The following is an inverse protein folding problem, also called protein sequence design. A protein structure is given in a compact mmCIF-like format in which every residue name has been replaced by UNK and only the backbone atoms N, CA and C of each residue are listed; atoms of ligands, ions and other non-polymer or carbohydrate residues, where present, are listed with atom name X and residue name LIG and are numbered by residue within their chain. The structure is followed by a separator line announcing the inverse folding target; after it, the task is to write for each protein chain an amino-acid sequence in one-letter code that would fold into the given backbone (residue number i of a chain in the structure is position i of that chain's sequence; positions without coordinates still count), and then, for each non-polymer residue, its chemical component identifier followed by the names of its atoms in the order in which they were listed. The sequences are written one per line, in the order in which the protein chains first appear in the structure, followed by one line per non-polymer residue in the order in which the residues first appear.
data_IF_374181902738
#
_entry.id   IF_374181902738
#
_cell.length_a   1.000
_cell.length_b   1.000
_cell.length_c   1.000
_cell.angle_alpha   90.00
_cell.angle_beta   90.00
_cell.angle_gamma   90.00
#
_symmetry.space_group_name_H-M   'P 1'
#
loop_
_entity.id
_entity.type
_entity.pdbx_description
1 polymer ?
#
# COMPACT_ATOMS: atom_id res chain seq x y z
N UNK A 1 -51.42 -16.93 35.91
CA UNK A 1 -50.35 -17.59 35.45
C UNK A 1 -50.33 -17.90 33.74
N UNK A 2 -48.84 -16.84 33.09
CA UNK A 2 -48.28 -17.16 31.97
C UNK A 2 -48.70 -17.07 30.51
N UNK A 3 -48.04 -16.43 30.03
CA UNK A 3 -47.06 -15.59 29.59
C UNK A 3 -47.16 -14.98 28.38
N UNK A 4 -46.37 -13.72 28.36
CA UNK A 4 -45.51 -13.16 27.07
C UNK A 4 -44.40 -13.61 26.56
N UNK A 5 -44.67 -14.19 25.16
CA UNK A 5 -43.60 -14.64 24.32
C UNK A 5 -42.80 -13.44 23.84
N UNK A 6 -41.63 -13.35 24.35
CA UNK A 6 -41.09 -12.32 23.55
C UNK A 6 -40.34 -12.52 22.32
N UNK A 7 -40.40 -11.81 21.86
CA UNK A 7 -40.23 -11.61 20.29
C UNK A 7 -38.33 -11.13 20.45
N UNK A 8 -37.77 -12.25 19.87
CA UNK A 8 -36.48 -12.36 19.56
C UNK A 8 -35.64 -11.14 18.57
N UNK A 9 -35.49 -10.05 18.65
CA UNK A 9 -34.52 -9.94 17.18
C UNK A 9 -33.81 -10.68 16.68
N UNK A 10 -33.65 -11.08 15.56
CA UNK A 10 -32.54 -11.67 14.29
C UNK A 10 -31.71 -10.65 14.17
N UNK A 11 -30.68 -10.67 14.35
CA UNK A 11 -28.96 -10.28 13.97
C UNK A 11 -28.65 -9.94 12.73
N UNK A 12 -28.35 -8.43 12.53
CA UNK A 12 -28.13 -7.64 11.30
C UNK A 12 -26.74 -8.38 10.47
N UNK A 13 -25.89 -9.14 11.47
CA UNK A 13 -25.05 -9.01 11.09
C UNK A 13 -23.96 -10.16 9.98
N UNK A 14 -25.50 -10.13 9.02
CA UNK A 14 -24.85 -11.04 7.41
C UNK A 14 -24.97 -10.06 6.82
N UNK A 15 -25.63 -8.79 6.58
CA UNK A 15 -26.08 -7.93 6.11
C UNK A 15 -24.53 -6.71 5.82
N UNK A 16 -24.15 -5.83 6.64
CA UNK A 16 -22.93 -5.52 7.43
C UNK A 16 -21.80 -6.18 6.97
N UNK A 17 -21.78 -7.76 7.10
CA UNK A 17 -20.32 -8.43 6.87
C UNK A 17 -20.46 -8.42 4.78
N UNK A 18 -21.60 -8.26 4.75
CA UNK A 18 -21.55 -8.63 2.91
C UNK A 18 -21.34 -6.69 2.29
N UNK A 19 -21.69 -5.98 2.66
CA UNK A 19 -21.74 -4.32 2.97
C UNK A 19 -20.03 -4.62 2.87
N UNK A 20 -19.64 -4.64 4.14
CA UNK A 20 -17.97 -4.48 3.80
C UNK A 20 -17.20 -5.26 3.32
N UNK A 21 -17.66 -6.55 2.52
CA UNK A 21 -16.98 -7.32 1.64
C UNK A 21 -17.01 -6.88 0.31
N UNK A 22 -18.15 -6.10 -0.05
CA UNK A 22 -18.09 -5.51 -1.28
C UNK A 22 -17.09 -3.99 -1.42
N UNK A 23 -17.16 -3.29 -0.21
CA UNK A 23 -16.28 -2.11 -0.32
C UNK A 23 -14.86 -2.08 -0.41
N UNK A 24 -14.37 -3.57 0.21
CA UNK A 24 -13.36 -3.68 -0.04
C UNK A 24 -12.27 -4.14 -1.70
N UNK A 25 -13.93 -4.39 -2.48
CA UNK A 25 -13.81 -4.60 -3.97
C UNK A 25 -13.85 -2.96 -4.47
N UNK A 26 -13.95 -2.28 -4.21
CA UNK A 26 -13.92 -0.52 -4.39
C UNK A 26 -12.59 -0.19 -4.44
N UNK A 27 -12.32 0.71 -5.45
CA UNK A 27 -10.93 1.66 -5.04
C UNK A 27 -11.47 2.47 -3.93
N UNK A 28 -9.92 3.16 -3.49
CA UNK A 28 -10.22 3.75 -2.36
C UNK A 28 -11.00 5.04 -2.48
N UNK A 29 -11.28 5.59 -1.77
CA UNK A 29 -12.40 6.78 -1.47
C UNK A 29 -11.28 7.98 -2.02
N UNK A 30 -11.58 8.82 -2.93
CA UNK A 30 -10.75 9.87 -3.74
C UNK A 30 -10.17 10.46 -2.65
N UNK A 31 -11.05 11.26 -1.34
CA UNK A 31 -10.02 12.45 -0.38
C UNK A 31 -8.84 11.57 0.18
N UNK A 32 -9.10 10.17 0.33
CA UNK A 32 -7.98 9.74 1.11
C UNK A 32 -6.70 9.25 -0.11
N UNK A 33 -7.21 8.91 -1.46
CA UNK A 33 -6.03 8.55 -2.33
C UNK A 33 -5.51 10.18 -2.35
N UNK A 34 -6.26 11.32 -2.40
CA UNK A 34 -5.64 12.27 -2.59
C UNK A 34 -4.64 12.73 -1.57
N UNK A 35 -5.11 12.31 -0.31
CA UNK A 35 -4.47 12.67 1.29
C UNK A 35 -2.78 11.79 0.68
N UNK A 36 -2.85 11.01 0.61
CA UNK A 36 -1.90 9.95 0.30
C UNK A 36 -0.87 10.18 -0.87
N UNK A 37 -1.07 10.60 -1.98
CA UNK A 37 -0.75 11.14 -3.37
C UNK A 37 -0.41 12.44 -2.73
N UNK A 38 -0.66 13.28 -2.25
CA UNK A 38 -0.15 15.02 -1.26
C UNK A 38 1.11 14.59 -0.64
N UNK A 39 1.06 13.86 0.68
CA UNK A 39 2.15 13.21 1.13
C UNK A 39 3.86 12.48 0.66
N UNK A 40 3.19 11.82 -0.42
CA UNK A 40 4.70 11.72 -1.00
C UNK A 40 5.20 12.69 -1.99
N UNK A 41 4.07 13.38 -2.85
CA UNK A 41 4.99 14.56 -3.40
C UNK A 41 4.89 15.54 -2.52
N UNK A 42 4.73 15.48 -1.56
CA UNK A 42 5.37 16.91 -0.62
C UNK A 42 6.36 16.46 -0.08
N UNK A 43 6.47 15.29 0.06
CA UNK A 43 7.66 14.52 0.86
C UNK A 43 9.00 14.69 -0.40
N UNK A 44 8.85 14.30 -1.65
CA UNK A 44 9.71 14.06 -2.50
C UNK A 44 10.13 15.89 -2.97
N UNK A 45 8.90 16.78 -3.12
CA UNK A 45 9.28 18.45 -3.38
C UNK A 45 10.17 18.58 -2.68
N UNK A 46 9.65 18.59 -1.04
CA UNK A 46 11.36 18.68 0.01
C UNK A 46 12.50 18.33 -0.50
N UNK A 47 12.68 17.34 -0.71
CA UNK A 47 14.13 16.84 -1.25
C UNK A 47 14.51 17.89 -2.29
N UNK A 48 13.89 18.37 -3.44
CA UNK A 48 13.92 18.88 -4.42
C UNK A 48 14.54 20.13 -3.84
N UNK A 49 13.62 20.71 -3.13
CA UNK A 49 13.87 22.23 -2.71
C UNK A 49 15.05 22.37 -1.09
N UNK A 50 16.04 21.36 -1.36
CA UNK A 50 16.66 21.03 -0.20
C UNK A 50 16.25 20.90 1.37
N UNK A 51 15.09 20.90 1.79
CA UNK A 51 14.43 20.74 2.76
C UNK A 51 13.65 19.39 2.81
N UNK A 52 14.43 18.27 2.70
CA UNK A 52 14.36 17.45 3.05
C UNK A 52 14.36 16.78 4.25
N UNK A 53 14.40 15.64 4.65
CA UNK A 53 14.37 14.89 5.90
C UNK A 53 14.64 13.61 6.12
N UNK A 54 15.11 12.94 7.10
CA UNK A 54 15.23 11.24 7.14
C UNK A 54 14.04 10.92 7.30
N UNK A 55 12.38 11.31 7.64
CA UNK A 55 11.06 10.81 7.13
C UNK A 55 10.70 11.45 6.18
N UNK A 56 11.24 12.30 5.30
CA UNK A 56 11.08 12.61 4.11
C UNK A 56 11.01 11.20 2.96
N UNK A 57 12.43 10.85 3.29
CA UNK A 57 12.99 9.31 2.59
C UNK A 57 12.33 8.59 3.44
N UNK A 58 12.02 8.15 4.10
CA UNK A 58 11.15 6.99 4.69
C UNK A 58 9.83 6.80 4.40
N UNK A 59 9.11 8.34 3.92
CA UNK A 59 7.99 7.96 2.96
C UNK A 59 7.99 7.87 1.94
N UNK A 60 9.17 7.93 1.02
CA UNK A 60 9.73 7.63 -0.79
C UNK A 60 9.94 6.03 -0.02
N UNK A 61 10.69 5.47 1.04
CA UNK A 61 10.77 4.07 0.69
C UNK A 61 9.54 3.06 0.55
N UNK A 62 9.06 3.76 1.70
CA UNK A 62 7.15 3.20 1.71
C UNK A 62 6.46 3.36 0.42
N UNK A 63 6.75 4.23 -0.39
CA UNK A 63 6.16 4.35 -2.00
C UNK A 63 6.74 3.56 -2.75
N UNK A 64 7.91 3.13 -2.55
CA UNK A 64 8.35 1.88 -3.53
C UNK A 64 8.16 0.32 -3.08
N UNK A 65 8.17 0.42 -1.63
CA UNK A 65 7.34 -0.89 -1.46
C UNK A 65 6.54 -1.05 -1.69
N UNK A 66 5.14 -0.13 -1.49
CA UNK A 66 3.91 -0.17 -1.71
C UNK A 66 3.77 -0.33 -3.40
N UNK A 67 4.15 0.25 -4.06
CA UNK A 67 4.13 0.58 -5.64
C UNK A 67 4.82 -0.52 -5.82
N UNK A 68 5.77 -2.10 -5.46
CA UNK A 68 5.57 -3.02 -6.09
C UNK A 68 4.58 -3.97 -5.58
N UNK A 69 4.05 -4.07 -4.66
CA UNK A 69 3.24 -5.06 -3.92
C UNK A 69 1.54 -4.64 -4.60
N UNK A 70 1.63 -3.50 -4.78
CA UNK A 70 0.49 -3.32 -5.34
C UNK A 70 0.28 -3.49 -6.90
N UNK A 71 1.66 -3.73 -8.11
CA UNK A 71 1.93 -3.73 -9.52
C UNK A 71 1.81 -5.25 -9.04
N UNK A 72 2.29 -6.12 -8.56
CA UNK A 72 2.55 -8.12 -7.82
C UNK A 72 1.02 -8.29 -8.34
N UNK A 73 0.05 -7.44 -7.42
CA UNK A 73 -1.36 -7.82 -6.64
C UNK A 73 -2.30 -8.04 -8.07
N UNK A 74 -1.68 -6.87 -9.02
CA UNK A 74 -2.68 -6.24 -10.27
C UNK A 74 -2.16 -6.93 -11.38
N UNK A 75 -0.77 -6.76 -11.88
CA UNK A 75 -0.57 -6.92 -13.59
C UNK A 75 0.75 -7.48 -13.73
N UNK A 76 1.93 -6.89 -12.95
CA UNK A 76 3.27 -7.27 -13.04
C UNK A 76 3.77 -6.33 -14.30
N UNK A 77 3.05 -4.55 -14.18
CA UNK A 77 3.47 -4.26 -15.76
C UNK A 77 5.26 -3.24 -15.27
N UNK A 78 5.43 -3.21 -13.64
CA UNK A 78 5.88 -2.59 -12.82
C UNK A 78 7.68 -3.61 -13.13
N UNK A 79 8.60 -2.93 -14.33
CA UNK A 79 9.71 -3.81 -14.49
C UNK A 79 10.41 -3.80 -12.73
N UNK A 80 11.10 -5.16 -12.42
CA UNK A 80 10.91 -5.39 -11.21
C UNK A 80 13.00 -4.85 -10.83
N UNK A 81 13.42 -4.19 -11.55
CA UNK A 81 14.08 -3.20 -11.60
C UNK A 81 14.25 -1.56 -11.00
N UNK A 82 13.48 -1.23 -11.56
CA UNK A 82 12.77 0.40 -11.75
C UNK A 82 12.83 0.31 -9.56
N UNK A 83 11.79 -0.60 -8.84
CA UNK A 83 11.65 -0.53 -7.52
C UNK A 83 13.36 -0.53 -6.48
N UNK A 84 13.91 -1.34 -7.19
CA UNK A 84 15.48 -1.99 -6.92
C UNK A 84 16.43 -0.87 -6.97
N UNK A 85 16.31 -0.07 -8.06
CA UNK A 85 17.33 0.96 -8.20
C UNK A 85 16.73 2.22 -7.44
N UNK A 86 15.47 2.77 -7.60
CA UNK A 86 14.85 3.46 -6.29
C UNK A 86 15.56 3.84 -5.30
N UNK A 87 15.02 2.25 -5.10
CA UNK A 87 15.17 2.37 -3.40
C UNK A 87 16.67 2.11 -3.09
N UNK A 88 18.03 1.59 -3.73
CA UNK A 88 19.05 1.62 -3.90
C UNK A 88 19.65 3.38 -3.49
N UNK A 89 18.96 4.19 -4.68
CA UNK A 89 19.28 5.31 -4.31
C UNK A 89 18.53 6.70 -3.43
N UNK A 90 17.44 5.73 -2.80
CA UNK A 90 17.22 6.16 -1.42
C UNK A 90 17.90 6.12 -0.51
N UNK A 91 18.11 5.19 -0.29
CA UNK A 91 19.43 4.43 0.89
C UNK A 91 20.34 5.49 1.07
N UNK A 92 21.16 5.82 -0.44
CA UNK A 92 22.14 6.24 -0.27
C UNK A 92 21.71 7.94 0.24
N UNK A 93 20.81 8.39 -0.38
CA UNK A 93 20.94 9.63 -0.12
C UNK A 93 20.52 9.85 1.97
N UNK A 94 19.65 8.73 2.25
CA UNK A 94 19.53 8.49 3.50
C UNK A 94 20.98 8.00 4.12
N UNK A 95 21.81 7.37 3.79
CA UNK A 95 23.01 7.46 4.47
C UNK A 95 23.90 8.72 4.55
N UNK A 96 23.48 9.73 3.57
CA UNK A 96 24.44 10.82 3.04
C UNK A 96 23.77 11.89 4.16
N UNK A 97 22.76 11.55 4.61
CA UNK A 97 21.61 12.86 5.65
C UNK A 97 22.04 12.64 6.86
N UNK A 98 22.43 11.11 7.08
CA UNK A 98 22.62 10.41 8.30
C UNK A 98 24.18 10.80 8.60
N UNK A 99 25.01 10.67 7.96
CA UNK A 99 26.16 11.61 7.87
C UNK A 99 26.37 13.14 7.70
N UNK A 100 25.50 13.97 8.05
CA UNK A 100 25.34 14.86 7.93
C UNK A 100 25.65 16.17 7.44
N UNK A 101 25.18 15.45 5.71
CA UNK A 101 24.80 15.83 4.79
C UNK A 101 23.63 16.53 4.51
N UNK A 102 23.34 17.35 2.95
CA UNK A 102 22.18 17.34 2.53
C UNK A 102 20.91 16.01 2.30
N UNK A 103 19.85 15.98 2.76
CA UNK A 103 18.96 15.22 2.48
C UNK A 103 18.55 15.32 0.89
N UNK A 104 19.06 15.16 0.29
CA UNK A 104 18.95 15.48 -1.70
C UNK A 104 18.90 13.30 -2.21
N UNK A 105 18.32 13.46 -3.69
CA UNK A 105 18.48 12.26 -4.62
C UNK A 105 19.68 12.58 -5.13
N UNK A 106 20.33 11.92 -5.84
CA UNK A 106 21.12 12.10 -7.26
C UNK A 106 20.05 12.43 -8.27
N UNK A 107 20.38 12.83 -9.96
CA UNK A 107 19.34 13.39 -10.68
C UNK A 107 18.34 11.73 -11.15
N UNK A 108 19.64 10.41 -11.14
CA UNK A 108 18.73 9.24 -11.57
C UNK A 108 17.71 8.65 -10.58
N UNK A 109 18.20 8.72 -9.64
CA UNK A 109 17.35 8.38 -8.46
C UNK A 109 15.92 9.75 -8.71
N UNK A 110 15.75 10.26 -9.07
CA UNK A 110 14.92 11.70 -8.88
C UNK A 110 14.37 11.27 -9.70
N UNK A 111 14.19 11.14 -11.36
CA UNK A 111 14.00 10.73 -12.32
C UNK A 111 12.69 9.47 -11.69
N UNK A 112 13.54 8.55 -11.23
CA UNK A 112 12.62 7.18 -10.81
C UNK A 112 12.02 7.10 -9.91
N UNK A 113 11.87 8.61 -8.90
CA UNK A 113 11.12 8.28 -7.91
C UNK A 113 9.63 9.33 -8.44
N UNK A 114 10.04 10.09 -9.87
CA UNK A 114 8.89 11.09 -10.31
C UNK A 114 8.37 9.89 -11.11
N UNK A 115 8.65 9.11 -11.83
CA UNK A 115 8.12 7.93 -12.44
C UNK A 115 7.44 7.16 -11.57
N UNK A 116 7.92 6.97 -10.05
CA UNK A 116 7.08 6.12 -9.32
C UNK A 116 5.91 6.61 -8.38
N UNK A 117 5.98 8.01 -8.58
CA UNK A 117 5.29 8.54 -8.24
C UNK A 117 4.15 8.62 -8.92
N UNK A 118 4.16 8.91 -10.16
CA UNK A 118 2.87 8.83 -11.20
C UNK A 118 2.16 7.40 -11.52
N UNK A 119 3.20 6.54 -11.34
CA UNK A 119 2.71 4.65 -11.63
C UNK A 119 1.77 5.11 -10.06
N UNK A 120 2.46 5.40 -8.99
CA UNK A 120 1.53 4.56 -7.53
C UNK A 120 0.01 6.04 -7.75
N UNK A 121 0.17 6.87 -7.97
CA UNK A 121 -1.20 7.84 -8.33
C UNK A 121 -2.30 7.13 -9.72
N UNK A 122 -1.59 6.19 -10.25
CA UNK A 122 -2.68 5.84 -11.27
C UNK A 122 -3.18 4.22 -10.17
N UNK A 123 -2.36 3.53 -9.21
CA UNK A 123 -2.60 2.40 -8.55
C UNK A 123 -3.67 2.93 -7.17
N UNK A 124 -3.25 4.10 -6.87
CA UNK A 124 -4.01 4.95 -5.82
C UNK A 124 -5.58 5.06 -6.26
N UNK A 125 -6.03 5.60 -7.31
CA UNK A 125 -7.00 5.69 -7.82
C UNK A 125 -7.85 4.41 -8.28
N UNK A 126 -7.17 3.79 -9.04
CA UNK A 126 -7.57 2.44 -9.79
C UNK A 126 -7.67 1.12 -9.12
N UNK A 127 -7.05 0.91 -8.11
CA UNK A 127 -6.48 -0.09 -7.49
C UNK A 127 -7.60 -0.58 -6.14
N UNK A 128 -8.40 -1.70 -6.20
CA UNK A 128 -9.74 -2.08 -4.94
C UNK A 128 -8.52 -2.55 -3.50
N UNK A 129 -9.54 -1.18 -2.98
CA UNK A 129 -8.97 -1.30 -1.03
C UNK A 129 -8.61 -2.97 -0.75
N UNK A 130 -8.98 -3.92 -1.19
CA UNK A 130 -8.24 -5.13 -0.15
C UNK A 130 -6.47 -4.90 -1.29
N UNK A 131 -6.59 -4.77 -2.28
CA UNK A 131 -4.90 -4.87 -2.95
C UNK A 131 -4.49 -4.37 -1.74
N UNK A 132 -4.45 -2.94 -1.58
CA UNK A 132 -3.89 -2.03 -0.60
C UNK A 132 -3.67 -2.59 0.82
N UNK A 133 -5.05 -3.11 1.37
CA UNK A 133 -5.11 -3.95 2.60
C UNK A 133 -4.01 -4.79 2.17
N UNK A 134 -3.57 -5.63 1.19
CA UNK A 134 -2.67 -7.12 1.17
C UNK A 134 -1.42 -6.11 1.70
N UNK A 135 -1.52 -5.13 0.36
CA UNK A 135 0.37 -4.21 0.12
C UNK A 135 0.73 -4.13 1.82
N UNK A 136 -0.34 -3.62 2.38
CA UNK A 136 0.21 -2.74 3.89
C UNK A 136 0.45 -4.04 5.01
N UNK A 137 -0.34 -4.67 4.97
CA UNK A 137 0.18 -6.17 5.95
C UNK A 137 1.32 -6.93 5.24
N UNK A 138 1.60 -6.92 4.12
CA UNK A 138 3.10 -7.29 3.38
C UNK A 138 3.86 -6.04 4.06
N UNK A 139 4.12 -4.87 4.18
CA UNK A 139 4.64 -4.19 4.31
C UNK A 139 4.71 -4.25 5.90
N UNK A 140 3.99 -4.17 6.94
CA UNK A 140 4.07 -4.81 8.06
C UNK A 140 5.52 -5.93 8.78
N UNK A 141 4.90 -7.18 8.23
CA UNK A 141 5.31 -8.13 7.94
C UNK A 141 6.94 -8.03 7.36
N UNK A 142 7.43 -7.49 6.94
CA UNK A 142 8.68 -6.92 6.24
C UNK A 142 9.03 -6.30 7.47
N UNK A 143 8.84 -5.23 8.03
CA UNK A 143 9.40 -4.16 8.89
C UNK A 143 9.50 -4.89 10.46
N UNK A 144 8.77 -6.38 10.56
CA UNK A 144 8.84 -6.91 11.47
C UNK A 144 9.84 -8.50 11.39
N UNK A 145 10.60 -8.49 10.45
CA UNK A 145 11.49 -9.25 9.80
C UNK A 145 10.83 -10.73 9.38
N UNK A 146 9.48 -10.69 9.10
CA UNK A 146 8.35 -12.02 8.88
C UNK A 146 8.71 -12.65 7.30
N UNK A 147 8.40 -13.29 6.81
CA UNK A 147 7.85 -14.11 5.45
C UNK A 147 7.10 -12.40 4.72
N UNK A 148 7.33 -12.02 4.18
CA UNK A 148 6.27 -11.04 3.53
C UNK A 148 5.89 -11.65 2.07
N UNK A 149 6.18 -12.74 1.55
CA UNK A 149 5.62 -13.34 0.40
C UNK A 149 3.89 -13.22 0.54
N UNK A 150 3.78 -13.42 -0.86
CA UNK A 150 1.93 -13.53 -0.76
C UNK A 150 1.87 -14.67 -0.72
N UNK A 151 0.54 -14.93 0.51
CA UNK A 151 0.40 -16.21 0.95
C UNK A 151 -0.18 -17.12 -0.08
N UNK A 152 -0.36 -18.24 -0.85
CA UNK A 152 -0.92 -18.81 -1.51
C UNK A 152 -2.37 -18.86 -1.23
N UNK A 153 -3.01 -18.20 -2.37
CA UNK A 153 -4.79 -18.18 -2.16
C UNK A 153 -5.27 -19.35 -1.30
N UNK A 154 -5.84 -19.57 -0.87
CA UNK A 154 -6.56 -20.53 -0.08
C UNK A 154 -7.71 -20.90 -1.30
N UNK A 155 -7.83 -21.44 -1.97
CA UNK A 155 -8.93 -21.83 -3.08
C UNK A 155 -9.81 -22.34 -2.07
N UNK A 156 -10.96 -21.74 -1.76
CA UNK A 156 -12.12 -22.10 -0.91
C UNK A 156 -12.69 -23.29 -1.19
N UNK A 157 -11.97 -24.63 -1.17
CA UNK A 157 -12.60 -25.71 -1.38
C UNK A 157 -14.21 -25.80 -1.48
N UNK A 158 -14.91 -25.55 -2.26
CA UNK A 158 -16.40 -25.54 -2.77
C UNK A 158 -15.92 -27.54 -2.00
N UNK A 159 -16.77 -27.43 -1.44
CA UNK A 159 -16.94 -29.00 -0.80
C UNK A 159 -17.68 -29.80 -1.88
N UNK A 160 -16.81 -30.53 -2.01
CA UNK A 160 -17.37 -31.88 -3.18
C UNK A 160 -18.14 -32.93 -2.40
N UNK A 161 -19.31 -32.40 -1.76
CA UNK A 161 -20.35 -33.16 -0.65
C UNK A 161 -21.24 -33.86 -2.45
N UNK A 162 -21.30 -35.30 -2.68
CA UNK A 162 -22.29 -35.68 -3.24
C UNK A 162 -21.76 -36.12 -4.34
N UNK A 163 -21.60 -38.11 -4.64
CA UNK A 163 -20.96 -38.86 -5.91
C UNK A 163 -20.84 -40.07 -4.72
#
# INVERSE_FOLDING_TARGET
MSNRRGRSPRHPQHSSRAKTARTFLLPMPRQKAEALALQYHAAFQALRMRRGSAHGLAVLLQLVVLAGFVDEARKHELRAEVPVATERGINAGLERGIAGEEWTLDPQTDELVAALLEWHDDQLRAAPLAVFAEALERLERMRDGRSYDRPPMRRRAIGSGLG
#
